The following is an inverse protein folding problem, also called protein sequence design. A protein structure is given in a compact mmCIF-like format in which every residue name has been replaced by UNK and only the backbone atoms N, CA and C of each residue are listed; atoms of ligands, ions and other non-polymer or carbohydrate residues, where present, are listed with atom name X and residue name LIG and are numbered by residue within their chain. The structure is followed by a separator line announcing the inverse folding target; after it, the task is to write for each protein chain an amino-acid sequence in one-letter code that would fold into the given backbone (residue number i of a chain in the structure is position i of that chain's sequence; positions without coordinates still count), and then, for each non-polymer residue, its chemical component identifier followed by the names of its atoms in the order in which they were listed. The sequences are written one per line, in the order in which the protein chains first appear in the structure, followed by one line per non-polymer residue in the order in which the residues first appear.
data_IF_780846878907
#
_entry.id   IF_780846878907
#
_cell.length_a   1.000
_cell.length_b   1.000
_cell.length_c   1.000
_cell.angle_alpha   90.00
_cell.angle_beta   90.00
_cell.angle_gamma   90.00
#
_symmetry.space_group_name_H-M   'P 1'
#
loop_
_entity.id
_entity.type
_entity.pdbx_description
1 polymer ?
#
# COMPACT_ATOMS: atom_id res chain seq x y z
N UNK A 1 -30.28 -28.31 65.11
CA UNK A 1 -31.38 -27.59 64.55
C UNK A 1 -31.81 -25.84 65.07
N UNK A 2 -32.25 -25.27 64.39
CA UNK A 2 -32.98 -25.33 63.10
C UNK A 2 -32.48 -23.92 62.84
N UNK A 3 -31.86 -24.15 61.30
CA UNK A 3 -32.56 -23.84 59.79
C UNK A 3 -32.79 -22.55 59.50
N UNK A 4 -32.04 -21.86 58.19
CA UNK A 4 -32.52 -20.95 57.37
C UNK A 4 -31.42 -21.36 55.97
N UNK A 5 -32.03 -22.32 55.10
CA UNK A 5 -31.33 -22.16 53.43
C UNK A 5 -31.49 -21.04 53.16
N UNK A 6 -31.24 -20.12 52.33
CA UNK A 6 -31.42 -19.35 51.33
C UNK A 6 -30.33 -19.52 50.19
N UNK A 7 -31.04 -20.27 48.92
CA UNK A 7 -30.30 -20.29 47.81
C UNK A 7 -30.86 -19.36 46.69
N UNK A 8 -30.16 -18.29 46.76
CA UNK A 8 -29.80 -17.54 45.53
C UNK A 8 -29.32 -18.28 44.42
N UNK A 9 -29.79 -19.30 43.80
CA UNK A 9 -29.45 -19.52 41.85
C UNK A 9 -29.72 -18.32 41.20
N UNK A 10 -28.57 -17.75 41.28
CA UNK A 10 -28.30 -16.48 40.33
C UNK A 10 -27.46 -16.82 38.71
N UNK A 11 -28.56 -17.50 37.91
CA UNK A 11 -28.13 -17.41 36.69
C UNK A 11 -27.61 -16.61 35.86
N UNK A 12 -26.29 -16.29 35.52
CA UNK A 12 -25.75 -14.76 35.10
C UNK A 12 -25.51 -15.91 33.85
N UNK A 13 -26.11 -15.97 33.18
CA UNK A 13 -26.23 -16.07 31.40
C UNK A 13 -26.30 -14.36 31.37
N UNK A 14 -25.35 -14.47 30.19
CA UNK A 14 -25.03 -13.71 29.83
C UNK A 14 -23.70 -12.53 29.92
N UNK A 15 -22.73 -12.93 29.61
CA UNK A 15 -21.56 -12.44 29.56
C UNK A 15 -21.25 -12.51 27.72
N UNK A 16 -21.69 -11.41 26.75
CA UNK A 16 -21.85 -11.20 25.67
C UNK A 16 -20.56 -10.07 25.89
N UNK A 17 -19.52 -11.01 25.42
CA UNK A 17 -17.80 -10.49 25.08
C UNK A 17 -17.75 -9.15 23.85
N UNK A 18 -18.19 -8.06 24.14
CA UNK A 18 -18.54 -7.24 23.43
C UNK A 18 -16.68 -6.99 23.09
N UNK A 19 -16.15 -7.13 22.54
CA UNK A 19 -14.71 -7.03 21.74
C UNK A 19 -14.92 -6.28 20.97
N UNK A 20 -14.71 -4.64 20.85
CA UNK A 20 -14.60 -3.69 19.81
C UNK A 20 -13.40 -3.34 19.27
N UNK A 21 -12.97 -4.60 18.37
CA UNK A 21 -11.76 -4.36 17.85
C UNK A 21 -11.74 -3.68 16.93
N UNK A 22 -11.05 -2.46 16.91
CA UNK A 22 -10.46 -1.69 15.70
C UNK A 22 -10.32 -2.42 14.61
N UNK A 23 -11.14 -2.41 13.01
CA UNK A 23 -10.14 -3.44 12.39
C UNK A 23 -10.00 -2.51 11.42
N UNK A 24 -8.84 -2.23 10.40
CA UNK A 24 -8.71 -1.27 9.60
C UNK A 24 -9.69 -1.63 8.32
N UNK A 25 -10.34 -0.28 8.39
CA UNK A 25 -11.02 -0.26 6.74
C UNK A 25 -10.71 -0.05 5.59
N UNK A 26 -11.10 -1.26 4.76
CA UNK A 26 -10.77 -1.47 3.48
C UNK A 26 -12.09 -0.60 2.73
N UNK A 27 -11.07 -0.28 1.98
CA UNK A 27 -11.69 1.13 0.65
C UNK A 27 -12.20 0.18 -0.39
N UNK A 28 -13.57 0.98 -0.83
CA UNK A 28 -13.12 0.90 -2.66
C UNK A 28 -13.79 2.11 -3.32
N UNK A 29 -13.09 2.06 -4.22
CA UNK A 29 -13.13 3.96 -5.03
C UNK A 29 -14.59 3.27 -5.61
N UNK A 30 -15.50 4.74 -5.61
CA UNK A 30 -16.68 4.73 -6.51
C UNK A 30 -16.36 5.09 -8.06
N UNK A 31 -15.41 5.27 -8.49
CA UNK A 31 -14.72 5.29 -9.62
C UNK A 31 -14.30 3.99 -10.50
N UNK A 32 -14.13 2.71 -9.69
CA UNK A 32 -14.18 1.71 -9.80
C UNK A 32 -14.88 1.17 -11.42
N UNK A 33 -14.79 0.54 -12.25
CA UNK A 33 -15.68 -0.07 -13.40
C UNK A 33 -15.17 -1.45 -13.55
N UNK A 34 -15.47 -2.32 -12.96
CA UNK A 34 -15.50 -3.59 -13.25
C UNK A 34 -15.45 -4.29 -14.74
N UNK A 35 -16.43 -3.85 -15.15
CA UNK A 35 -16.55 -3.85 -16.74
C UNK A 35 -15.69 -3.45 -17.93
N UNK A 36 -15.25 -2.65 -17.11
CA UNK A 36 -13.62 -1.87 -18.11
C UNK A 36 -11.97 -2.63 -17.60
N UNK A 37 -11.94 -3.14 -16.36
CA UNK A 37 -11.19 -3.99 -15.67
C UNK A 37 -10.93 -5.02 -16.35
N UNK A 38 -12.60 -5.82 -16.19
CA UNK A 38 -12.58 -7.67 -17.10
C UNK A 38 -11.90 -6.96 -18.28
N UNK A 39 -12.58 -6.46 -19.08
CA UNK A 39 -12.33 -6.41 -20.77
C UNK A 39 -10.58 -5.74 -20.96
N UNK A 40 -10.03 -5.14 -20.36
CA UNK A 40 -8.58 -4.76 -20.06
C UNK A 40 -8.08 -5.93 -19.36
N UNK A 41 -8.32 -7.11 -18.39
CA UNK A 41 -7.51 -7.98 -18.30
C UNK A 41 -7.61 -9.10 -19.24
N UNK A 42 -9.07 -9.05 -20.50
CA UNK A 42 -8.99 -9.73 -20.86
C UNK A 42 -8.17 -9.85 -22.53
N UNK A 43 -8.25 -8.79 -22.83
CA UNK A 43 -7.63 -8.19 -23.97
C UNK A 43 -5.77 -8.10 -23.48
N UNK A 44 -5.40 -8.26 -22.30
CA UNK A 44 -4.01 -8.33 -21.59
C UNK A 44 -3.90 -10.05 -21.67
N UNK A 45 -4.71 -10.59 -21.23
CA UNK A 45 -4.85 -12.16 -21.72
C UNK A 45 -4.33 -12.85 -22.74
N UNK A 46 -4.74 -12.13 -23.84
CA UNK A 46 -4.22 -12.60 -25.36
C UNK A 46 -2.76 -12.23 -25.66
N UNK A 47 -1.87 -11.74 -24.66
CA UNK A 47 -0.60 -11.18 -24.86
C UNK A 47 0.39 -11.93 -24.12
N UNK A 48 1.66 -12.33 -24.65
CA UNK A 48 2.18 -13.20 -23.70
C UNK A 48 3.11 -12.60 -22.75
N UNK A 49 3.03 -12.78 -21.54
CA UNK A 49 3.80 -12.19 -20.39
C UNK A 49 5.55 -11.36 -20.72
N UNK A 50 5.86 -12.05 -21.91
CA UNK A 50 7.33 -11.45 -22.30
C UNK A 50 6.95 -10.42 -23.27
N UNK A 51 6.05 -10.15 -23.82
CA UNK A 51 5.77 -9.02 -24.37
C UNK A 51 4.90 -7.77 -23.93
N UNK A 52 4.85 -7.98 -22.47
CA UNK A 52 3.72 -7.29 -22.20
C UNK A 52 4.86 -6.30 -20.95
N UNK A 53 5.04 -4.73 -21.12
CA UNK A 53 5.89 -4.09 -20.26
C UNK A 53 5.30 -3.17 -19.52
N UNK A 54 5.24 -3.07 -18.14
CA UNK A 54 4.10 -2.17 -17.57
C UNK A 54 5.16 -1.31 -16.97
N UNK A 55 4.39 -0.03 -17.04
CA UNK A 55 5.39 1.10 -16.40
C UNK A 55 4.87 1.79 -15.06
N UNK A 56 5.76 2.06 -13.86
CA UNK A 56 4.77 2.48 -13.27
C UNK A 56 5.67 3.80 -12.22
N UNK A 57 5.23 4.16 -11.57
CA UNK A 57 5.83 5.42 -10.60
C UNK A 57 5.63 4.94 -9.29
N UNK A 58 6.64 5.20 -8.46
CA UNK A 58 6.69 5.32 -6.92
C UNK A 58 7.66 6.10 -6.06
N UNK A 59 6.64 7.27 -5.32
CA UNK A 59 6.97 8.23 -4.50
C UNK A 59 7.44 7.85 -2.98
N UNK A 60 8.46 8.00 -2.79
CA UNK A 60 9.32 7.72 -1.57
C UNK A 60 9.34 8.83 -0.57
N UNK A 61 8.66 9.32 0.51
CA UNK A 61 8.60 10.58 1.62
C UNK A 61 10.13 10.07 2.34
N UNK A 62 10.60 10.79 2.55
CA UNK A 62 11.79 10.53 3.80
C UNK A 62 11.38 10.49 4.75
N UNK A 63 10.54 9.53 5.50
CA UNK A 63 9.79 8.94 6.77
C UNK A 63 11.11 8.32 7.64
N UNK A 64 11.66 9.32 8.18
CA UNK A 64 12.77 9.44 8.71
C UNK A 64 12.81 8.88 10.43
N UNK A 65 11.46 8.69 10.49
CA UNK A 65 11.07 8.57 11.91
C UNK A 65 9.90 7.12 12.07
N UNK A 66 10.22 6.45 12.95
CA UNK A 66 9.29 5.01 13.14
C UNK A 66 8.05 5.58 14.08
N UNK A 67 6.83 5.51 13.92
CA UNK A 67 5.56 6.14 14.54
C UNK A 67 5.35 5.59 15.92
N UNK A 68 6.34 4.58 15.96
CA UNK A 68 5.91 3.67 17.57
C UNK A 68 6.96 3.89 18.34
N UNK A 69 6.80 4.18 19.96
CA UNK A 69 8.50 3.51 20.71
C UNK A 69 7.50 2.97 21.89
N UNK A 70 8.68 2.44 22.51
CA UNK A 70 7.94 1.21 23.67
C UNK A 70 8.43 2.43 24.75
N UNK A 71 7.13 2.10 25.82
CA UNK A 71 7.43 2.78 26.78
C UNK A 71 6.64 1.75 28.27
N UNK A 72 7.17 2.01 29.60
CA UNK A 72 6.53 1.50 30.48
C UNK A 72 4.62 1.67 30.52
N UNK A 73 4.14 0.81 30.67
CA UNK A 73 2.62 0.71 30.79
C UNK A 73 1.91 1.41 31.55
N UNK A 74 1.28 2.20 30.66
CA UNK A 74 0.43 3.42 31.55
C UNK A 74 1.06 4.79 31.20
N UNK A 75 2.69 4.69 30.94
CA UNK A 75 3.73 6.27 30.85
C UNK A 75 3.36 6.98 29.32
N UNK A 76 3.48 7.80 29.16
CA UNK A 76 3.41 8.90 27.89
C UNK A 76 4.92 8.31 27.07
N UNK A 77 5.04 7.68 26.11
CA UNK A 77 5.72 8.45 25.16
C UNK A 77 6.05 9.32 24.80
N UNK A 78 7.25 10.26 25.07
CA UNK A 78 7.21 11.68 24.61
C UNK A 78 8.40 11.49 23.41
N UNK A 79 8.59 12.29 22.35
CA UNK A 79 9.19 12.43 21.64
C UNK A 79 9.04 13.46 20.39
N UNK A 80 10.48 13.78 19.81
CA UNK A 80 10.62 15.27 19.30
C UNK A 80 10.55 15.04 18.06
N UNK A 81 9.70 15.47 16.86
CA UNK A 81 10.11 15.11 15.51
C UNK A 81 10.65 16.51 14.73
N UNK A 82 10.99 16.82 13.65
CA UNK A 82 11.34 17.75 13.16
C UNK A 82 9.74 18.40 12.20
N UNK A 83 10.01 19.66 12.16
CA UNK A 83 8.66 20.18 11.62
C UNK A 83 8.74 20.76 10.03
N UNK A 84 9.90 20.43 9.42
CA UNK A 84 10.21 20.43 8.04
C UNK A 84 10.04 19.91 7.61
N UNK A 85 9.45 20.05 6.33
CA UNK A 85 8.96 19.10 5.03
C UNK A 85 10.62 18.26 4.24
N UNK A 86 10.45 17.31 4.66
CA UNK A 86 12.03 16.47 3.80
C UNK A 86 11.64 16.10 2.56
N UNK A 87 12.96 16.06 1.73
CA UNK A 87 12.50 15.83 0.50
C UNK A 87 11.94 14.90 -0.57
N UNK A 88 11.44 14.67 -1.24
CA UNK A 88 10.43 13.18 -1.68
C UNK A 88 11.74 12.82 -2.85
N UNK A 89 11.36 11.38 -3.40
CA UNK A 89 12.37 10.58 -3.94
C UNK A 89 11.02 9.75 -4.52
N UNK A 90 10.94 10.35 -6.21
CA UNK A 90 10.18 9.33 -7.06
C UNK A 90 11.13 8.37 -7.71
N UNK A 91 10.82 7.11 -7.65
CA UNK A 91 11.51 6.12 -9.05
C UNK A 91 10.27 5.93 -9.81
N UNK A 92 10.83 5.80 -11.09
CA UNK A 92 9.85 5.37 -12.03
C UNK A 92 10.91 3.86 -12.22
N UNK A 93 10.08 3.41 -13.21
CA UNK A 93 10.84 1.65 -13.69
C UNK A 93 9.44 1.07 -14.62
N UNK A 94 10.22 0.35 -15.16
CA UNK A 94 9.19 -1.05 -15.90
C UNK A 94 9.54 -1.99 -15.64
N UNK A 95 9.02 -3.05 -15.75
CA UNK A 95 8.11 -4.11 -15.39
C UNK A 95 8.08 -5.19 -16.51
N UNK A 96 8.65 -6.37 -16.88
CA UNK A 96 8.75 -6.66 -17.90
C UNK A 96 8.96 -8.45 -17.54
N UNK A 97 7.81 -9.72 -17.57
CA UNK A 97 8.32 -11.09 -17.33
C UNK A 97 8.72 -11.17 -15.89
N UNK A 98 8.48 -10.05 -15.05
CA UNK A 98 8.62 -10.36 -13.69
C UNK A 98 10.29 -9.68 -13.37
N UNK A 99 10.87 -8.85 -14.08
CA UNK A 99 12.31 -8.53 -14.33
C UNK A 99 11.74 -6.57 -14.06
N UNK A 100 12.55 -6.28 -13.56
CA UNK A 100 12.61 -4.79 -13.38
C UNK A 100 13.49 -3.85 -14.29
N UNK A 101 13.16 -3.33 -15.41
CA UNK A 101 13.99 -2.80 -16.38
C UNK A 101 13.60 -1.30 -16.08
N UNK A 102 15.16 -0.45 -16.76
CA UNK A 102 15.24 0.90 -16.72
C UNK A 102 14.30 2.07 -15.63
N UNK A 103 15.06 1.08 -13.74
CA UNK A 103 15.07 1.86 -13.32
C UNK A 103 15.57 3.25 -13.07
N UNK A 104 14.80 4.40 -12.56
CA UNK A 104 15.35 6.15 -12.46
C UNK A 104 14.40 6.57 -11.49
N UNK A 105 15.32 7.12 -10.44
CA UNK A 105 14.95 7.43 -9.34
C UNK A 105 15.20 9.42 -9.72
N UNK A 106 14.63 10.28 -8.90
CA UNK A 106 14.72 11.68 -8.96
C UNK A 106 14.28 12.04 -7.65
N UNK A 107 14.95 13.27 -7.60
CA UNK A 107 14.36 14.07 -6.28
C UNK A 107 13.22 14.87 -6.73
N UNK A 108 12.55 15.15 -5.87
CA UNK A 108 11.57 16.33 -6.18
C UNK A 108 9.67 15.53 -6.68
N UNK A 109 9.40 15.58 -7.74
CA UNK A 109 7.81 15.22 -8.40
C UNK A 109 8.54 14.71 -9.88
N UNK A 110 7.63 13.95 -10.31
CA UNK A 110 7.93 13.16 -11.56
C UNK A 110 7.40 13.97 -12.42
N UNK A 111 7.96 14.87 -13.37
CA UNK A 111 7.33 15.78 -14.34
C UNK A 111 7.06 14.80 -16.03
N UNK A 112 6.65 15.52 -16.54
CA UNK A 112 6.61 15.66 -17.54
C UNK A 112 7.82 15.19 -18.87
N UNK A 113 8.92 16.04 -18.27
CA UNK A 113 9.95 16.23 -18.71
C UNK A 113 11.07 15.00 -18.05
N UNK A 114 10.69 15.05 -16.94
CA UNK A 114 11.62 13.25 -16.50
C UNK A 114 10.91 12.25 -17.03
N UNK A 115 9.66 12.35 -17.24
CA UNK A 115 8.95 10.88 -18.04
C UNK A 115 9.57 10.66 -19.28
N UNK A 116 9.73 11.85 -20.03
CA UNK A 116 10.29 11.77 -21.75
C UNK A 116 11.66 11.91 -21.65
N UNK A 117 12.04 12.33 -21.12
CA UNK A 117 13.76 11.83 -20.85
C UNK A 117 13.99 10.53 -20.49
N UNK A 118 13.39 10.07 -19.40
CA UNK A 118 13.19 8.45 -19.37
C UNK A 118 12.96 7.65 -19.94
N UNK A 119 11.56 7.68 -20.81
CA UNK A 119 11.31 7.10 -21.93
C UNK A 119 12.35 7.06 -22.79
N UNK A 120 12.73 7.86 -23.13
CA UNK A 120 13.78 8.49 -24.35
C UNK A 120 15.50 7.57 -23.79
N UNK A 121 15.64 7.87 -22.50
CA UNK A 121 17.11 7.46 -22.64
C UNK A 121 16.99 6.23 -21.56
N UNK A 122 16.39 5.80 -21.15
CA UNK A 122 16.38 4.48 -20.26
C UNK A 122 15.56 3.62 -20.69
N UNK A 123 14.28 3.84 -20.68
CA UNK A 123 13.18 2.53 -21.45
C UNK A 123 13.26 2.17 -22.76
N UNK A 124 13.58 3.17 -23.87
CA UNK A 124 13.61 2.68 -25.43
C UNK A 124 14.33 1.94 -26.00
N UNK A 125 16.23 2.35 -25.41
CA UNK A 125 16.99 1.38 -25.69
C UNK A 125 17.00 -0.02 -25.24
N UNK A 126 16.05 -0.33 -24.03
CA UNK A 126 15.93 -1.92 -23.76
C UNK A 126 14.71 -2.14 -24.01
N UNK A 127 13.82 -1.93 -24.75
CA UNK A 127 13.21 -2.57 -25.42
C UNK A 127 13.08 -3.18 -26.71
N UNK A 128 12.34 -4.43 -26.89
CA UNK A 128 12.49 -5.06 -27.96
C UNK A 128 11.16 -4.86 -28.84
N UNK A 129 11.54 -5.51 -29.95
CA UNK A 129 10.56 -5.14 -30.95
C UNK A 129 9.61 -6.30 -30.95
N UNK A 130 8.09 -6.05 -30.52
CA UNK A 130 6.53 -6.61 -30.59
C UNK A 130 6.40 -6.40 -29.40
N UNK A 131 7.26 -5.70 -28.40
CA UNK A 131 6.75 -5.40 -27.02
C UNK A 131 5.83 -4.30 -26.69
N UNK A 132 4.72 -4.64 -26.32
CA UNK A 132 3.83 -3.74 -25.85
C UNK A 132 3.86 -3.06 -24.55
N UNK A 133 3.86 -1.38 -24.25
CA UNK A 133 4.01 -1.31 -23.72
C UNK A 133 2.35 -0.68 -22.81
#
# INVERSE_FOLDING_TARGET
MPTAELRLTHNLTGFEENWLYSKKKTYGYRERDEAKRQAFIDQLSTLPPDQLVYLDESGMDSRDEYDYGWNEKGERFHALKSGRRSGRVNMIAALCNQKLIAPFTVEGACNRTIFETWLETCLLPVLQAGQVV
#
